data_IF_152404159957
#
_entry.id   IF_152404159957
#
_cell.length_a   1.000
_cell.length_b   1.000
_cell.length_c   1.000
_cell.angle_alpha   90.00
_cell.angle_beta   90.00
_cell.angle_gamma   90.00
#
_symmetry.space_group_name_H-M   'P 1'
#
loop_
_entity.id
_entity.type
_entity.pdbx_description
1 polymer ?
#
# COMPACT_ATOMS: atom_id res chain seq x y z
N UNK A 1 -14.04 -20.49 36.33
CA UNK A 1 -15.55 -20.83 34.62
C UNK A 1 -15.07 -19.27 34.06
N UNK A 2 -15.30 -18.24 34.71
CA UNK A 2 -15.12 -16.96 33.34
C UNK A 2 -14.23 -16.22 32.68
N UNK A 3 -13.04 -16.86 33.46
CA UNK A 3 -11.63 -15.89 32.94
C UNK A 3 -11.29 -17.34 31.34
N UNK A 4 -11.39 -18.29 31.30
CA UNK A 4 -11.51 -19.06 30.24
C UNK A 4 -12.63 -19.06 29.28
N UNK A 5 -13.61 -18.37 29.41
CA UNK A 5 -14.91 -18.03 28.49
C UNK A 5 -14.65 -16.41 28.08
N UNK A 6 -13.60 -15.56 28.68
CA UNK A 6 -13.97 -14.34 28.55
C UNK A 6 -12.16 -14.47 27.34
N UNK A 7 -11.25 -15.59 27.43
CA UNK A 7 -10.16 -15.33 26.92
C UNK A 7 -10.69 -15.75 25.61
N UNK A 8 -11.76 -16.85 25.75
CA UNK A 8 -12.02 -17.50 23.97
C UNK A 8 -12.68 -16.76 23.03
N UNK A 9 -13.49 -15.74 24.20
CA UNK A 9 -14.13 -14.61 23.53
C UNK A 9 -13.18 -13.95 23.05
N UNK A 10 -12.33 -13.14 23.43
CA UNK A 10 -11.16 -12.33 22.68
C UNK A 10 -10.47 -12.87 21.60
N UNK A 11 -10.11 -14.06 21.66
CA UNK A 11 -9.71 -15.00 20.83
C UNK A 11 -10.49 -14.87 19.49
N UNK A 12 -11.70 -15.14 19.58
CA UNK A 12 -12.35 -15.31 18.46
C UNK A 12 -12.64 -13.51 17.78
N UNK A 13 -12.24 -12.95 18.60
CA UNK A 13 -12.69 -11.80 17.74
C UNK A 13 -11.39 -10.96 17.21
N UNK A 14 -10.02 -11.43 17.48
CA UNK A 14 -8.69 -11.81 17.14
C UNK A 14 -8.76 -12.55 15.48
N UNK A 15 -9.32 -13.77 16.16
CA UNK A 15 -8.90 -14.59 14.56
C UNK A 15 -10.35 -13.89 13.57
N UNK A 16 -10.75 -13.10 13.85
CA UNK A 16 -11.67 -12.77 12.51
C UNK A 16 -11.40 -11.45 11.97
N UNK A 17 -10.35 -10.93 12.80
CA UNK A 17 -9.59 -9.63 13.08
C UNK A 17 -8.38 -9.95 11.59
N UNK A 18 -7.44 -10.87 12.19
CA UNK A 18 -6.53 -11.77 11.51
C UNK A 18 -6.79 -12.22 10.43
N UNK A 19 -8.10 -12.73 10.07
CA UNK A 19 -8.65 -13.19 8.91
C UNK A 19 -9.33 -12.15 7.61
N UNK A 20 -9.96 -11.09 8.25
CA UNK A 20 -9.71 -9.75 7.45
C UNK A 20 -8.72 -9.40 6.90
N UNK A 21 -7.57 -9.18 8.36
CA UNK A 21 -6.16 -8.26 7.62
C UNK A 21 -5.21 -9.17 6.63
N UNK A 22 -5.59 -10.85 6.86
CA UNK A 22 -4.54 -11.60 5.66
C UNK A 22 -5.76 -11.37 4.19
N UNK A 23 -7.03 -11.26 4.69
CA UNK A 23 -7.91 -10.87 2.95
C UNK A 23 -7.21 -9.58 2.18
N UNK A 24 -6.90 -8.50 3.34
CA UNK A 24 -6.41 -7.01 2.58
C UNK A 24 -5.18 -7.26 2.29
N UNK A 25 -4.25 -8.08 3.27
CA UNK A 25 -2.96 -8.23 2.80
C UNK A 25 -2.87 -8.65 1.29
N UNK A 26 -3.43 -9.90 1.24
CA UNK A 26 -3.52 -10.34 0.01
C UNK A 26 -3.65 -9.30 -1.36
N UNK A 27 -4.93 -8.84 -1.01
CA UNK A 27 -5.34 -7.44 -2.06
C UNK A 27 -4.19 -6.92 -2.21
N UNK A 28 -3.24 -6.36 -0.99
CA UNK A 28 -2.36 -5.74 -1.25
C UNK A 28 -1.34 -6.33 -2.04
N UNK A 29 -0.86 -7.25 -1.70
CA UNK A 29 0.06 -7.76 -2.10
C UNK A 29 -0.06 -7.88 -3.97
N UNK A 30 -1.31 -7.90 -4.66
CA UNK A 30 -1.45 -8.14 -5.98
C UNK A 30 -1.28 -6.84 -6.39
N UNK A 31 -1.68 -5.45 -5.59
CA UNK A 31 -0.91 -4.60 -6.30
C UNK A 31 0.42 -3.37 -6.08
N UNK A 32 0.87 -4.66 -5.51
CA UNK A 32 1.93 -4.31 -4.94
C UNK A 32 3.27 -3.91 -5.75
N UNK A 33 3.37 -4.45 -7.26
CA UNK A 33 4.15 -4.55 -7.97
C UNK A 33 3.94 -3.15 -8.77
N UNK A 34 2.35 -2.55 -8.98
CA UNK A 34 2.87 -1.29 -9.79
C UNK A 34 2.69 -0.02 -8.80
N UNK A 35 2.52 -0.42 -7.32
CA UNK A 35 2.77 0.41 -6.43
C UNK A 35 4.96 0.80 -6.18
N UNK A 36 5.16 -0.30 -6.21
CA UNK A 36 6.55 -0.72 -5.87
C UNK A 36 7.29 0.09 -7.59
N UNK A 37 6.97 -0.14 -8.75
CA UNK A 37 7.09 0.26 -9.49
C UNK A 37 7.31 2.29 -9.67
N UNK A 38 6.30 2.89 -8.85
CA UNK A 38 5.82 4.58 -9.34
C UNK A 38 6.61 4.49 -8.54
N UNK A 39 6.68 4.05 -7.15
CA UNK A 39 8.12 4.24 -6.25
C UNK A 39 9.59 4.75 -6.43
N UNK A 40 9.83 3.29 -7.28
CA UNK A 40 10.95 3.16 -8.08
C UNK A 40 11.59 4.11 -8.69
N UNK A 41 10.42 4.42 -9.98
CA UNK A 41 10.87 5.75 -11.00
C UNK A 41 10.85 7.15 -10.02
N UNK A 42 10.03 6.65 -8.80
CA UNK A 42 9.86 8.39 -7.99
C UNK A 42 11.54 8.59 -7.75
N UNK A 43 12.08 7.49 -7.24
CA UNK A 43 13.49 7.50 -6.63
C UNK A 43 14.30 7.64 -7.39
N UNK A 44 14.50 7.30 -8.24
CA UNK A 44 15.45 6.68 -9.72
C UNK A 44 15.71 7.95 -10.38
N UNK A 45 14.40 8.99 -10.68
CA UNK A 45 14.09 9.47 -12.22
C UNK A 45 13.77 11.36 -11.12
N UNK A 46 12.65 11.19 -10.17
CA UNK A 46 12.50 12.86 -9.87
C UNK A 46 13.24 13.24 -9.31
N UNK A 47 13.86 13.33 -8.76
CA UNK A 47 15.10 13.90 -7.54
C UNK A 47 15.71 15.54 -7.87
N UNK A 48 16.13 15.57 -9.23
CA UNK A 48 16.40 16.79 -9.83
C UNK A 48 15.51 17.64 -10.23
N UNK A 49 13.98 17.21 -10.21
CA UNK A 49 12.53 18.20 -10.68
C UNK A 49 12.30 18.88 -9.38
N UNK A 50 11.38 19.92 -10.10
CA UNK A 50 11.08 20.34 -9.26
C UNK A 50 9.45 19.89 -8.84
N UNK A 51 8.91 20.32 -7.20
CA UNK A 51 7.29 19.83 -6.87
C UNK A 51 6.33 19.28 -8.31
N UNK A 52 6.30 20.61 -8.88
CA UNK A 52 5.46 20.62 -10.57
C UNK A 52 5.30 19.33 -10.99
N UNK A 53 6.39 18.87 -11.95
CA UNK A 53 6.96 18.27 -12.56
C UNK A 53 7.34 16.87 -12.11
N UNK A 54 7.72 16.93 -10.90
CA UNK A 54 7.17 15.48 -10.01
C UNK A 54 5.92 14.88 -9.98
N UNK A 55 5.31 15.72 -9.99
CA UNK A 55 3.85 15.45 -9.91
C UNK A 55 3.27 14.83 -10.82
N UNK A 56 3.51 15.94 -12.01
CA UNK A 56 3.32 15.22 -13.54
C UNK A 56 4.44 14.01 -14.37
N UNK A 57 5.09 13.95 -13.57
CA UNK A 57 5.83 12.70 -13.77
C UNK A 57 5.13 11.21 -13.31
N UNK A 58 4.97 11.57 -11.81
CA UNK A 58 3.80 10.56 -10.96
C UNK A 58 2.56 10.08 -11.59
N UNK A 59 1.84 11.26 -12.30
CA UNK A 59 0.39 11.28 -12.91
C UNK A 59 0.68 10.72 -14.13
N UNK A 60 2.23 10.56 -15.04
CA UNK A 60 2.16 10.24 -16.19
C UNK A 60 2.17 8.78 -16.43
N UNK A 61 3.09 8.60 -15.55
CA UNK A 61 3.67 6.84 -14.75
C UNK A 61 2.46 5.91 -14.65
N UNK A 62 1.95 7.09 -13.95
CA UNK A 62 0.26 6.27 -13.19
C UNK A 62 -0.50 5.69 -14.22
N UNK A 63 -0.68 7.15 -15.55
CA UNK A 63 -2.18 6.49 -16.41
C UNK A 63 -1.26 5.32 -17.08
N UNK A 64 0.66 5.50 -17.72
CA UNK A 64 0.75 4.06 -18.12
C UNK A 64 0.60 3.23 -17.39
N UNK A 65 1.09 2.80 -15.84
CA UNK A 65 0.47 1.16 -15.39
C UNK A 65 -0.80 1.04 -15.50
N UNK A 66 -1.65 1.91 -15.25
CA UNK A 66 -3.46 1.52 -15.75
C UNK A 66 -3.59 0.94 -17.43
N UNK A 67 -2.64 1.87 -18.42
CA UNK A 67 -2.88 1.44 -19.69
C UNK A 67 -2.65 -0.22 -19.99
N UNK A 68 -1.26 -0.71 -18.98
CA UNK A 68 -1.12 -1.77 -19.59
C UNK A 68 -1.65 -2.90 -18.08
N UNK A 69 -2.57 -2.66 -18.01
CA UNK A 69 -3.48 -3.58 -17.02
C UNK A 69 -2.68 -4.09 -16.19
N UNK A 70 -1.50 -3.55 -15.67
CA UNK A 70 -0.57 -3.42 -14.14
C UNK A 70 -1.04 -3.48 -12.66
N UNK A 71 -1.78 -4.14 -11.67
CA UNK A 71 -2.12 -3.91 -11.29
C UNK A 71 -1.50 -3.15 -10.18
N UNK A 72 -2.61 -1.58 -9.66
CA UNK A 72 -1.55 -0.76 -8.81
C UNK A 72 -2.54 -0.40 -7.72
N UNK A 73 -2.40 0.38 -7.22
CA UNK A 73 -3.06 1.39 -5.89
C UNK A 73 -3.53 2.22 -6.79
N UNK A 74 -5.00 2.82 -6.74
CA UNK A 74 -5.88 4.13 -7.36
C UNK A 74 -4.92 5.23 -6.93
N UNK A 75 -4.80 5.31 -5.96
CA UNK A 75 -3.82 6.90 -5.22
C UNK A 75 -2.78 5.79 -4.51
N UNK A 76 -1.42 6.57 -4.90
CA UNK A 76 -0.13 5.78 -4.67
C UNK A 76 0.51 7.43 -3.64
N UNK A 77 0.55 7.18 -2.70
CA UNK A 77 1.61 8.17 -1.95
C UNK A 77 2.70 7.25 -1.70
N UNK A 78 3.79 8.31 -2.41
CA UNK A 78 5.57 7.79 -2.31
C UNK A 78 6.21 7.89 -1.04
N UNK A 79 5.81 8.77 -0.35
CA UNK A 79 5.93 8.95 1.38
C UNK A 79 5.39 8.04 2.02
N UNK A 80 4.40 8.00 2.17
CA UNK A 80 3.51 6.90 2.77
C UNK A 80 3.88 5.35 2.78
N UNK A 81 4.39 5.33 1.55
CA UNK A 81 5.21 3.67 1.02
C UNK A 81 6.29 3.78 1.55
N UNK A 82 7.18 5.19 1.27
CA UNK A 82 8.96 4.73 1.54
C UNK A 82 9.57 5.30 2.76
N UNK A 83 8.55 5.61 3.81
CA UNK A 83 8.63 5.97 4.95
C UNK A 83 7.72 5.93 5.80
N UNK A 84 8.09 5.14 7.18
CA UNK A 84 6.99 4.83 8.30
C UNK A 84 6.50 5.97 8.61
N UNK A 85 5.85 5.71 9.24
CA UNK A 85 4.94 6.86 9.79
C UNK A 85 5.17 7.08 11.41
N UNK A 86 6.31 6.56 12.31
CA UNK A 86 7.07 6.71 13.25
C UNK A 86 7.78 8.08 13.10
N UNK A 87 6.95 9.39 13.14
CA UNK A 87 7.69 10.60 13.63
C UNK A 87 6.60 11.33 14.58
#
# INVERSE_FOLDING_TARGET
MSRASMLITELAGEYKRWTDESKQLKEQIKRLVGDVLVATGFLSYAGSFNQEYRSALLSCWHTKILQRTIPASQKINTMDMLVNASM
#
